data_IF_503425908880
#
_entry.id   IF_503425908880
#
_cell.length_a   1.000
_cell.length_b   1.000
_cell.length_c   1.000
_cell.angle_alpha   90.00
_cell.angle_beta   90.00
_cell.angle_gamma   90.00
#
_symmetry.space_group_name_H-M   'P 1'
#
loop_
_entity.id
_entity.type
_entity.pdbx_description
1 polymer ?
#
# COMPACT_ATOMS: atom_id res chain seq x y z
N UNK A 1 13.72 39.14 26.30
CA UNK A 1 12.28 39.95 25.45
C UNK A 1 11.97 41.50 26.28
N UNK A 2 11.64 42.01 25.13
CA UNK A 2 11.12 43.67 26.36
C UNK A 2 9.31 43.33 26.06
N UNK A 3 8.29 43.85 26.66
CA UNK A 3 6.79 43.93 26.02
C UNK A 3 7.20 45.16 25.37
N UNK A 4 6.38 45.55 24.63
CA UNK A 4 6.56 46.83 23.70
C UNK A 4 5.01 47.65 24.59
N UNK A 5 4.64 47.70 24.70
CA UNK A 5 3.55 48.12 25.84
C UNK A 5 3.96 48.68 27.34
N UNK A 6 4.15 47.47 28.23
CA UNK A 6 4.97 48.20 29.24
C UNK A 6 6.52 48.25 29.25
N UNK A 7 7.52 47.75 28.86
CA UNK A 7 8.68 47.94 28.56
C UNK A 7 9.82 47.39 29.77
N UNK A 8 8.44 46.04 30.28
CA UNK A 8 9.12 45.42 31.48
C UNK A 8 10.28 43.95 30.77
N UNK A 9 10.82 43.74 31.36
CA UNK A 9 11.78 42.34 30.92
C UNK A 9 10.91 40.76 31.29
N UNK A 10 10.19 40.47 30.25
CA UNK A 10 10.16 39.27 30.21
C UNK A 10 10.49 38.01 30.08
N UNK A 11 11.10 36.67 30.94
CA UNK A 11 11.45 35.99 30.61
C UNK A 11 11.13 34.72 29.81
N UNK A 12 10.39 34.76 29.07
CA UNK A 12 9.27 33.67 28.12
C UNK A 12 9.61 32.14 28.72
N UNK A 13 8.21 31.11 29.13
CA UNK A 13 8.74 30.02 29.12
C UNK A 13 8.70 29.44 27.44
N UNK A 14 9.23 28.54 26.87
CA UNK A 14 9.17 27.96 25.97
C UNK A 14 9.30 26.27 26.28
N UNK A 15 8.33 25.75 25.54
CA UNK A 15 8.01 24.24 25.15
C UNK A 15 8.67 24.04 23.50
N UNK A 16 8.79 23.39 23.44
CA UNK A 16 9.86 23.05 22.64
C UNK A 16 9.93 21.23 22.74
N UNK A 17 8.70 20.77 21.89
CA UNK A 17 8.87 19.19 21.73
C UNK A 17 9.43 19.05 20.47
N UNK A 18 10.62 18.15 21.10
CA UNK A 18 11.59 17.14 19.57
C UNK A 18 11.53 15.74 19.21
N UNK A 19 11.25 15.29 18.15
CA UNK A 19 10.77 14.16 17.74
C UNK A 19 11.78 13.61 16.72
N UNK A 20 12.44 12.62 17.09
CA UNK A 20 13.17 11.94 16.30
C UNK A 20 12.72 11.23 14.84
N UNK A 21 12.76 11.67 14.04
CA UNK A 21 11.97 11.06 12.87
C UNK A 21 12.41 9.46 12.62
N UNK A 22 14.06 9.25 12.64
CA UNK A 22 14.55 7.46 12.68
C UNK A 22 13.66 6.78 14.03
N UNK A 23 13.39 7.17 15.03
CA UNK A 23 12.61 6.43 15.80
C UNK A 23 11.18 6.56 16.15
N UNK A 24 10.44 7.58 15.40
CA UNK A 24 9.64 7.04 14.63
C UNK A 24 9.01 6.48 13.73
N UNK A 25 9.53 6.17 12.81
CA UNK A 25 9.91 5.20 11.50
C UNK A 25 10.44 3.78 12.36
N UNK A 26 11.38 3.63 12.75
CA UNK A 26 11.67 2.41 14.30
C UNK A 26 10.30 2.11 14.71
N UNK A 27 9.78 2.72 15.23
CA UNK A 27 8.58 2.10 15.89
C UNK A 27 7.61 1.92 15.27
N UNK A 28 7.26 2.24 14.29
CA UNK A 28 6.41 2.19 13.29
C UNK A 28 6.16 0.62 12.53
N UNK A 29 7.67 0.84 12.03
CA UNK A 29 8.04 -0.97 11.59
C UNK A 29 8.24 -1.75 12.55
N UNK A 30 8.53 -1.53 14.29
CA UNK A 30 8.03 -2.75 15.07
C UNK A 30 6.99 -3.11 15.10
N UNK A 31 6.05 -2.15 15.29
CA UNK A 31 4.10 -2.39 15.75
C UNK A 31 4.20 -3.15 14.45
N UNK A 32 4.58 -2.61 13.09
CA UNK A 32 3.55 -3.11 12.10
C UNK A 32 3.76 -4.49 11.75
N UNK A 33 5.48 -4.95 12.47
CA UNK A 33 5.86 -6.14 11.80
C UNK A 33 4.86 -7.32 12.34
N UNK A 34 4.94 -8.45 11.72
CA UNK A 34 4.05 -9.83 12.28
C UNK A 34 4.54 -10.83 11.59
N UNK A 35 4.38 -11.63 12.18
CA UNK A 35 4.62 -13.28 11.79
C UNK A 35 3.71 -14.31 12.25
N UNK A 36 3.26 -14.81 10.99
CA UNK A 36 1.95 -16.05 11.41
C UNK A 36 2.44 -17.16 10.28
N UNK A 37 1.39 -17.97 10.96
CA UNK A 37 1.80 -19.55 10.21
C UNK A 37 0.51 -19.78 8.99
N UNK A 38 0.34 -19.82 7.74
CA UNK A 38 -0.54 -19.57 6.60
C UNK A 38 -0.26 -21.09 6.27
N UNK A 39 -0.86 -21.83 6.61
CA UNK A 39 -1.14 -23.34 5.71
C UNK A 39 0.42 -24.40 5.56
N UNK A 40 0.74 -24.13 7.26
CA UNK A 40 2.05 -24.84 7.38
C UNK A 40 3.49 -23.78 6.78
N UNK A 41 3.12 -22.69 6.60
CA UNK A 41 4.49 -21.75 5.88
C UNK A 41 4.32 -20.55 6.89
N UNK A 42 5.25 -20.17 7.09
CA UNK A 42 5.75 -19.58 7.68
C UNK A 42 5.73 -17.84 6.81
N UNK A 43 4.57 -16.92 7.22
CA UNK A 43 4.43 -15.58 6.43
C UNK A 43 4.89 -14.31 7.18
N UNK A 44 5.62 -13.36 6.60
CA UNK A 44 5.98 -11.86 6.94
C UNK A 44 5.20 -10.95 6.33
N UNK A 45 4.56 -10.35 7.38
CA UNK A 45 3.68 -9.21 6.57
C UNK A 45 4.09 -7.97 7.50
N UNK A 46 3.80 -7.01 7.24
CA UNK A 46 4.18 -5.36 7.33
C UNK A 46 3.63 -5.11 7.60
N UNK A 47 2.25 -4.63 8.78
CA UNK A 47 0.79 -4.49 8.65
C UNK A 47 1.09 -2.96 9.20
N UNK A 48 1.35 -2.27 7.67
CA UNK A 48 1.12 -0.16 7.69
C UNK A 48 -0.33 -0.31 7.38
N UNK A 49 -1.13 0.67 8.20
CA UNK A 49 -1.91 1.35 7.89
C UNK A 49 -2.04 2.02 6.36
N UNK A 50 -3.20 1.56 5.27
CA UNK A 50 -2.95 2.02 4.28
C UNK A 50 -2.91 3.18 4.04
N UNK A 51 -3.05 4.33 4.60
CA UNK A 51 -2.83 5.45 4.16
C UNK A 51 -1.18 5.65 4.82
N UNK A 52 -0.08 5.10 5.15
CA UNK A 52 0.82 5.47 5.01
C UNK A 52 1.93 4.29 4.60
N UNK A 53 1.55 3.32 4.17
CA UNK A 53 2.12 2.60 3.35
C UNK A 53 2.77 3.23 1.86
N UNK A 54 4.22 2.66 1.78
CA UNK A 54 4.91 3.18 1.17
C UNK A 54 4.40 2.54 -0.78
N UNK A 55 3.58 1.83 -0.82
CA UNK A 55 3.44 1.25 -1.77
C UNK A 55 1.77 0.96 -1.62
N UNK A 56 0.68 1.84 -2.35
CA UNK A 56 -0.42 1.50 -2.16
C UNK A 56 -1.21 0.19 -2.41
N UNK A 57 -0.59 -0.01 -3.73
CA UNK A 57 -1.17 -1.55 -4.37
C UNK A 57 -0.44 -2.13 -5.16
N UNK A 58 -0.23 -3.23 -5.72
CA UNK A 58 0.78 -3.76 -6.65
C UNK A 58 -0.54 -4.44 -8.05
N UNK A 59 0.32 -4.34 -8.76
CA UNK A 59 -0.54 -5.23 -10.19
C UNK A 59 0.08 -5.89 -10.74
N UNK A 60 -0.37 -7.48 -10.40
CA UNK A 60 0.05 -8.73 -10.70
C UNK A 60 -0.86 -9.31 -11.80
N UNK A 61 -0.06 -9.45 -12.90
CA UNK A 61 -0.73 -10.51 -14.02
C UNK A 61 -0.93 -12.04 -13.62
N UNK A 62 -1.80 -12.75 -13.33
CA UNK A 62 -1.83 -14.05 -13.15
C UNK A 62 -0.45 -14.71 -13.59
N UNK A 63 -0.32 -14.67 -14.84
CA UNK A 63 0.96 -15.52 -15.42
C UNK A 63 1.42 -14.52 -16.27
N UNK A 64 2.88 -13.90 -16.00
CA UNK A 64 3.51 -13.02 -16.52
C UNK A 64 4.51 -13.64 -18.17
N UNK A 65 3.86 -14.75 -18.12
CA UNK A 65 4.29 -15.01 -19.78
C UNK A 65 3.09 -14.96 -20.55
N UNK A 66 2.08 -14.40 -20.43
CA UNK A 66 0.68 -14.33 -21.10
C UNK A 66 0.65 -13.02 -21.78
N UNK A 67 1.13 -12.53 -23.01
CA UNK A 67 1.34 -11.22 -23.30
C UNK A 67 -0.03 -10.83 -22.87
N UNK A 68 -1.26 -11.31 -23.26
CA UNK A 68 -2.62 -10.35 -22.85
C UNK A 68 -2.85 -10.03 -21.61
N UNK A 69 -2.68 -11.59 -20.82
CA UNK A 69 -2.59 -10.53 -19.13
C UNK A 69 -1.79 -9.42 -18.89
N UNK A 70 -0.42 -9.20 -19.44
CA UNK A 70 0.33 -8.76 -18.65
C UNK A 70 0.20 -6.78 -19.35
N UNK A 71 -0.17 -7.03 -21.02
CA UNK A 71 -0.64 -5.87 -21.55
C UNK A 71 -1.91 -5.25 -20.36
N UNK A 72 -2.81 -5.77 -20.12
CA UNK A 72 -3.92 -5.23 -19.01
C UNK A 72 -3.54 -5.22 -18.21
N UNK A 73 -2.69 -6.18 -17.28
CA UNK A 73 -1.78 -5.25 -16.12
C UNK A 73 -0.87 -4.09 -15.91
N UNK A 74 -0.30 -4.26 -17.55
CA UNK A 74 0.59 -2.63 -17.49
C UNK A 74 -0.42 -1.27 -17.95
N UNK A 75 -1.33 -1.50 -18.28
CA UNK A 75 -2.97 -0.81 -18.86
C UNK A 75 -3.31 -0.20 -17.07
N UNK A 76 -3.84 -0.88 -17.06
CA UNK A 76 -4.27 -1.01 -15.22
C UNK A 76 -3.33 0.02 -14.03
N UNK A 77 -2.28 -0.32 -14.57
CA UNK A 77 -0.79 0.01 -13.39
C UNK A 77 -1.02 1.63 -14.18
N UNK A 78 -0.87 2.17 -15.33
CA UNK A 78 -0.42 2.94 -15.60
C UNK A 78 -2.18 4.15 -15.70
N UNK A 79 -3.29 3.23 -15.48
CA UNK A 79 -4.02 4.35 -14.98
C UNK A 79 -3.83 4.81 -13.91
N UNK A 80 -3.99 3.88 -12.82
CA UNK A 80 -3.99 4.20 -11.22
C UNK A 80 -3.04 5.06 -10.92
N UNK A 81 -1.44 5.01 -11.86
CA UNK A 81 -0.65 5.84 -11.27
C UNK A 81 -1.19 7.16 -12.17
N UNK A 82 -1.29 7.56 -12.91
CA UNK A 82 -2.57 8.84 -13.88
C UNK A 82 -3.10 9.46 -12.72
N UNK A 83 -4.32 8.55 -11.84
CA UNK A 83 -5.07 8.72 -10.85
C UNK A 83 -4.59 9.23 -8.84
N UNK A 84 -2.82 9.21 -9.26
CA UNK A 84 -2.12 9.77 -8.23
C UNK A 84 -1.73 8.75 -7.58
N UNK A 85 -2.30 7.28 -7.84
CA UNK A 85 -1.73 6.52 -6.95
C UNK A 85 -0.23 5.61 -6.88
N UNK A 86 0.18 5.17 -5.60
CA UNK A 86 1.67 4.87 -5.30
C UNK A 86 1.18 3.65 -5.87
N UNK A 87 1.87 2.84 -7.34
CA UNK A 87 1.30 1.46 -7.89
C UNK A 87 2.65 0.91 -7.87
N UNK A 88 3.14 -0.21 -7.59
CA UNK A 88 4.16 -1.45 -8.25
C UNK A 88 3.24 -2.49 -9.45
N UNK A 89 4.20 -2.91 -9.92
CA UNK A 89 4.23 -3.84 -10.83
C UNK A 89 4.99 -5.03 -10.68
N UNK A 90 4.61 -6.09 -10.89
CA UNK A 90 5.08 -7.42 -10.36
C UNK A 90 5.11 -8.50 -11.14
N UNK A 91 5.80 -9.38 -12.25
CA UNK A 91 5.60 -9.93 -12.99
C UNK A 91 6.36 -11.81 -13.09
N UNK A 92 7.41 -11.39 -12.18
CA UNK A 92 7.92 -11.89 -11.84
C UNK A 92 7.88 -13.33 -10.66
N UNK A 93 8.22 -14.58 -11.15
CA UNK A 93 7.79 -16.21 -10.48
C UNK A 93 6.31 -16.20 -10.38
N UNK A 94 5.80 -17.08 -9.56
CA UNK A 94 4.63 -17.64 -9.34
C UNK A 94 3.55 -16.40 -8.41
N UNK A 95 2.63 -16.82 -8.53
CA UNK A 95 1.47 -15.27 -7.85
C UNK A 95 1.33 -15.56 -6.57
N UNK A 96 1.82 -16.20 -5.77
CA UNK A 96 1.64 -16.36 -4.24
C UNK A 96 3.34 -16.17 -4.15
N UNK A 97 4.27 -16.16 -4.67
CA UNK A 97 5.30 -15.97 -4.09
C UNK A 97 5.43 -13.88 -4.41
N UNK A 98 4.64 -13.64 -5.62
CA UNK A 98 4.61 -12.01 -5.19
C UNK A 98 3.82 -11.38 -4.35
N UNK A 99 3.15 -12.28 -3.77
CA UNK A 99 1.56 -11.80 -2.63
C UNK A 99 2.33 -11.98 -1.07
N UNK A 100 3.39 -12.98 -0.93
CA UNK A 100 4.49 -12.80 -0.16
C UNK A 100 5.42 -11.23 -0.03
N UNK A 101 6.01 -11.05 -1.17
CA UNK A 101 7.03 -10.14 -1.50
C UNK A 101 5.82 -8.54 -1.10
N UNK A 102 4.80 -8.57 -1.59
CA UNK A 102 3.90 -7.58 -1.17
C UNK A 102 3.25 -7.38 0.57
N UNK A 103 3.37 -8.62 1.09
CA UNK A 103 2.96 -8.80 2.35
C UNK A 103 4.12 -8.45 3.34
N UNK A 104 5.56 -8.82 3.08
CA UNK A 104 6.66 -7.99 3.33
C UNK A 104 7.05 -6.81 3.62
N UNK A 105 6.69 -6.31 2.21
CA UNK A 105 7.29 -4.87 2.68
C UNK A 105 5.67 -3.86 2.28
N UNK A 106 4.65 -4.28 3.11
CA UNK A 106 3.46 -4.23 3.31
C UNK A 106 2.47 -3.26 2.39
N UNK A 107 2.30 -4.21 1.59
CA UNK A 107 1.44 -3.06 0.44
C UNK A 107 -0.31 -3.38 0.48
N UNK A 108 -1.15 -2.66 1.12
CA UNK A 108 -2.36 -3.29 1.44
C UNK A 108 -3.12 -4.35 0.40
N UNK A 109 -2.83 -3.52 -0.82
CA UNK A 109 -3.70 -4.35 -1.77
C UNK A 109 -2.88 -5.00 -2.93
N UNK A 110 -3.29 -6.23 -3.31
CA UNK A 110 -2.78 -6.79 -4.64
C UNK A 110 -3.67 -6.88 -5.46
N UNK A 111 -3.49 -6.37 -6.97
CA UNK A 111 -4.40 -6.27 -7.77
C UNK A 111 -4.40 -7.88 -8.68
N UNK A 112 -4.63 -8.57 -8.90
CA UNK A 112 -4.19 -9.31 -9.83
C UNK A 112 -5.39 -9.30 -10.99
N UNK A 113 -4.07 -9.72 -12.56
CA UNK A 113 -5.33 -9.83 -13.58
C UNK A 113 -5.33 -11.00 -14.11
N UNK A 114 -6.34 -11.72 -14.17
CA UNK A 114 -6.74 -13.02 -14.40
C UNK A 114 -7.75 -13.59 -16.07
N UNK A 115 -8.05 -14.85 -15.83
CA UNK A 115 -8.48 -14.98 -17.31
C UNK A 115 -9.52 -14.45 -17.73
N UNK A 116 -10.51 -14.29 -16.33
CA UNK A 116 -12.06 -13.66 -16.09
C UNK A 116 -11.68 -12.02 -16.36
N UNK A 117 -10.73 -11.30 -16.01
CA UNK A 117 -10.52 -9.98 -16.54
C UNK A 117 -10.79 -9.33 -17.94
N UNK A 118 -10.43 -10.77 -18.93
CA UNK A 118 -10.32 -10.77 -20.43
C UNK A 118 -11.66 -10.75 -21.05
N UNK A 119 -12.31 -10.79 -20.42
CA UNK A 119 -14.24 -11.51 -20.15
C UNK A 119 -15.07 -10.26 -19.82
N UNK A 120 -14.76 -10.16 -18.79
CA UNK A 120 -15.61 -9.44 -17.52
C UNK A 120 -14.97 -7.99 -17.28
N UNK A 121 -14.24 -7.54 -17.32
CA UNK A 121 -13.32 -5.95 -17.34
C UNK A 121 -12.86 -6.09 -15.77
N UNK A 122 -13.18 -6.78 -15.03
CA UNK A 122 -13.03 -7.05 -13.84
C UNK A 122 -11.56 -7.30 -12.92
N UNK A 123 -11.18 -7.28 -11.85
CA UNK A 123 -9.96 -7.58 -11.50
C UNK A 123 -10.18 -8.17 -10.14
N UNK A 124 -9.02 -9.12 -9.79
CA UNK A 124 -9.51 -9.78 -8.40
C UNK A 124 -8.45 -8.76 -7.16
N UNK A 125 -8.91 -8.06 -6.03
CA UNK A 125 -8.49 -7.06 -5.01
C UNK A 125 -8.19 -7.91 -4.30
N UNK A 126 -6.90 -8.33 -3.59
CA UNK A 126 -6.59 -9.32 -2.83
C UNK A 126 -5.65 -8.37 -1.66
N UNK A 127 -6.98 -8.41 -0.52
CA UNK A 127 -6.78 -7.34 1.24
C UNK A 127 -5.00 -8.09 1.58
N UNK A 128 -3.96 -7.80 2.18
CA UNK A 128 -2.68 -7.91 2.84
C UNK A 128 -3.27 -8.94 4.07
N UNK A 129 -4.39 -8.25 4.48
CA UNK A 129 -4.23 -8.60 5.85
C UNK A 129 -5.27 -9.67 6.24
N UNK A 130 -6.46 -9.72 5.72
CA UNK A 130 -7.24 -10.82 5.73
C UNK A 130 -7.13 -11.71 4.93
N UNK A 131 -6.61 -11.63 3.54
CA UNK A 131 -5.96 -12.45 2.18
C UNK A 131 -7.32 -12.52 1.46
N UNK A 132 -8.78 -11.63 2.21
CA UNK A 132 -9.77 -12.06 1.50
C UNK A 132 -9.35 -11.33 0.06
N UNK A 133 -9.84 -12.00 -0.95
CA UNK A 133 -10.48 -11.12 -2.44
C UNK A 133 -11.71 -10.73 -2.41
N UNK A 134 -11.52 -9.91 -3.55
CA UNK A 134 -13.34 -8.94 -3.80
C UNK A 134 -12.75 -9.09 -5.58
N UNK A 135 -14.15 -9.01 -5.91
CA UNK A 135 -14.05 -8.59 -7.59
C UNK A 135 -14.47 -7.46 -8.24
N UNK A 136 -13.56 -6.44 -8.33
CA UNK A 136 -14.00 -4.81 -8.80
C UNK A 136 -13.90 -4.48 -10.50
N UNK A 137 -14.78 -3.64 -10.73
CA UNK A 137 -14.52 -3.53 -12.17
C UNK A 137 -13.74 -2.56 -12.20
N UNK A 138 -12.75 -2.34 -13.78
CA UNK A 138 -11.62 -1.65 -14.04
C UNK A 138 -11.94 -0.29 -13.95
N UNK A 139 -12.94 0.25 -14.27
CA UNK A 139 -13.18 1.30 -14.03
C UNK A 139 -13.66 2.22 -13.27
N UNK A 140 -14.53 1.26 -12.05
CA UNK A 140 -13.83 2.16 -10.58
C UNK A 140 -13.03 1.84 -9.97
N UNK A 141 -12.21 0.57 -10.52
CA UNK A 141 -10.66 0.38 -9.56
C UNK A 141 -10.52 1.59 -8.82
N UNK A 142 -10.32 2.63 -9.39
CA UNK A 142 -9.03 3.81 -9.09
C UNK A 142 -10.30 4.49 -7.50
N UNK A 143 -11.35 4.74 -7.74
CA UNK A 143 -11.98 5.24 -7.03
C UNK A 143 -12.66 4.49 -5.21
N UNK A 144 -12.70 3.15 -6.32
CA UNK A 144 -12.81 2.35 -4.65
C UNK A 144 -11.47 1.89 -4.18
N UNK A 145 -9.76 2.24 -4.54
CA UNK A 145 -9.03 2.30 -4.30
C UNK A 145 -8.55 3.91 -3.30
N UNK A 146 -9.04 4.64 -3.49
CA UNK A 146 -8.76 6.26 -2.73
C UNK A 146 -9.83 5.77 -1.58
N UNK A 147 -11.17 5.01 -1.91
CA UNK A 147 -12.12 4.55 -0.87
C UNK A 147 -11.63 4.14 0.74
N UNK A 148 -10.84 3.02 -0.03
CA UNK A 148 -10.46 2.32 0.87
C UNK A 148 -8.66 2.54 1.96
N UNK A 149 -7.83 3.74 1.01
CA UNK A 149 -7.06 4.49 1.59
C UNK A 149 -7.67 5.34 2.28
N UNK A 150 -8.30 5.80 2.55
CA UNK A 150 -8.77 6.87 2.87
C UNK A 150 -8.54 8.32 2.37
N UNK A 151 -8.54 8.46 1.03
CA UNK A 151 -7.53 9.78 0.50
C UNK A 151 -8.68 10.57 -0.24
#
# INVERSE_FOLDING_TARGET
MREEVSGERLIPHVIEPSFGIDRIFYAVLEHAFSEEEVEGERRVVLRLLPSIAPIQACVLPLLGARDELVKVARDVHRQLRRQGLIVEYDASGTIGRRYRRQDEIGTPFCITIDYETLEDDTVTVRFRDSMEQVRVAIDELGDWLHSELGL
#
